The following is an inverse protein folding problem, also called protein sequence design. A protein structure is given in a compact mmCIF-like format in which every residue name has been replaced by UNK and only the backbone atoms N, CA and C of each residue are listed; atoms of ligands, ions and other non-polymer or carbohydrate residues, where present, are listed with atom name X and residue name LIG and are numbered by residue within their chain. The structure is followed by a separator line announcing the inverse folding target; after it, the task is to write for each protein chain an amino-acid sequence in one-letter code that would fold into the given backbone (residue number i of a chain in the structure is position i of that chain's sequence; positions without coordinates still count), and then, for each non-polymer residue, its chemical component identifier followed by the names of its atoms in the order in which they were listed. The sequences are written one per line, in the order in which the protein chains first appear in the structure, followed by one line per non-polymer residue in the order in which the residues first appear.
data_IF_646002652607
#
_entry.id   IF_646002652607
#
_cell.length_a   1.000
_cell.length_b   1.000
_cell.length_c   1.000
_cell.angle_alpha   90.00
_cell.angle_beta   90.00
_cell.angle_gamma   90.00
#
_symmetry.space_group_name_H-M   'P 1'
#
loop_
_entity.id
_entity.type
_entity.pdbx_description
1 polymer ?
#
# COMPACT_ATOMS: atom_id res chain seq x y z
N UNK A 1 1.90 -13.35 -2.09
CA UNK A 1 0.48 -13.33 -1.00
C UNK A 1 -0.12 -14.37 -0.97
N UNK A 2 0.33 -15.32 -2.50
CA UNK A 2 -1.36 -16.67 -2.64
C UNK A 2 -2.08 -16.30 -2.27
N UNK A 3 -2.61 -15.19 -3.28
CA UNK A 3 -4.36 -14.66 -3.14
C UNK A 3 -4.48 -15.81 -4.84
N UNK A 4 -5.68 -16.61 -4.64
CA UNK A 4 -6.19 -17.19 -5.45
C UNK A 4 -6.60 -16.81 -7.11
N UNK A 5 -5.96 -17.00 -7.53
CA UNK A 5 -6.18 -16.33 -9.38
C UNK A 5 -7.46 -16.23 -9.46
N UNK A 6 -8.65 -16.39 -8.71
CA UNK A 6 -10.49 -16.68 -8.54
C UNK A 6 -10.58 -14.93 -8.47
N UNK A 7 -9.95 -14.57 -7.57
CA UNK A 7 -10.28 -13.14 -7.23
C UNK A 7 -9.05 -11.89 -8.17
N UNK A 8 -10.12 -11.02 -8.79
CA UNK A 8 -9.45 -10.22 -9.76
C UNK A 8 -8.87 -9.18 -9.03
N UNK A 9 -7.82 -8.49 -9.03
CA UNK A 9 -7.29 -7.41 -8.43
C UNK A 9 -7.11 -6.25 -9.27
N UNK A 10 -8.56 -5.56 -8.79
CA UNK A 10 -8.72 -4.24 -9.65
C UNK A 10 -8.96 -3.12 -8.60
N UNK A 11 -8.32 -1.77 -9.26
CA UNK A 11 -8.17 -0.65 -8.81
C UNK A 11 -9.78 -0.41 -8.22
N UNK A 12 -9.72 0.02 -6.84
CA UNK A 12 -10.65 0.32 -5.83
C UNK A 12 -11.02 1.71 -6.18
N UNK A 13 -11.10 2.50 -6.54
CA UNK A 13 -11.27 3.80 -7.29
C UNK A 13 -12.75 4.18 -6.43
N UNK A 14 -13.72 2.99 -7.37
CA UNK A 14 -15.41 3.36 -6.60
C UNK A 14 -15.49 2.58 -4.98
N UNK A 15 -14.85 1.42 -5.06
CA UNK A 15 -15.40 0.70 -3.90
C UNK A 15 -14.44 1.14 -2.79
N UNK A 16 -13.73 2.14 -2.59
CA UNK A 16 -13.12 2.24 -1.72
C UNK A 16 -11.53 1.87 -1.25
N UNK A 17 -12.22 0.52 -1.00
CA UNK A 17 -11.56 -1.04 -0.19
C UNK A 17 -11.91 -1.78 -0.92
N UNK A 18 -10.70 -2.74 -1.19
CA UNK A 18 -10.61 -4.48 -1.66
C UNK A 18 -10.10 -4.79 -0.56
N UNK A 19 -10.72 -6.29 -0.27
CA UNK A 19 -10.09 -7.07 0.08
C UNK A 19 -9.89 -8.37 0.03
N UNK A 20 -8.77 -9.07 -0.02
CA UNK A 20 -8.13 -10.01 -0.54
C UNK A 20 -7.66 -10.99 0.14
N UNK A 21 -8.19 -12.41 0.12
CA UNK A 21 -7.72 -13.48 0.62
C UNK A 21 -6.11 -14.20 0.10
N UNK A 22 -5.28 -13.92 1.09
CA UNK A 22 -3.53 -14.43 0.41
C UNK A 22 -3.57 -15.00 1.88
N UNK A 23 -2.38 -15.95 2.27
CA UNK A 23 -1.28 -16.48 3.15
C UNK A 23 -1.25 -14.85 4.45
N UNK A 24 -1.60 -13.82 3.65
CA UNK A 24 -1.52 -12.43 4.37
C UNK A 24 -3.25 -12.27 3.89
N UNK A 25 -4.50 -11.41 4.48
CA UNK A 25 -5.27 -10.50 3.94
C UNK A 25 -4.84 -9.41 3.36
N UNK A 26 -4.83 -9.05 2.41
CA UNK A 26 -4.59 -7.39 1.43
C UNK A 26 -6.09 -6.62 1.18
N UNK A 27 -5.38 -5.27 1.97
CA UNK A 27 -6.41 -4.49 1.99
C UNK A 27 -5.96 -3.58 0.91
N UNK A 28 -6.33 -3.51 -0.36
CA UNK A 28 -6.43 -2.16 -0.62
C UNK A 28 -7.19 -1.35 -1.30
N UNK A 29 -6.27 0.11 -0.37
CA UNK A 29 -7.51 1.11 -0.68
C UNK A 29 -6.84 2.17 -1.41
N UNK A 30 -8.01 2.99 -2.07
CA UNK A 30 -7.39 3.99 -3.18
C UNK A 30 -8.21 4.95 -2.54
N UNK A 31 -7.46 6.27 -1.98
CA UNK A 31 -7.84 7.43 -1.42
C UNK A 31 -8.08 8.42 -2.25
N UNK A 32 -8.02 9.00 -3.69
CA UNK A 32 -8.43 9.58 -4.76
C UNK A 32 -8.99 10.43 -4.42
N UNK A 33 -10.45 9.87 -4.19
CA UNK A 33 -11.96 10.65 -3.91
C UNK A 33 -12.22 11.13 -2.48
N UNK A 34 -11.19 10.75 -1.76
CA UNK A 34 -11.27 11.69 -0.45
C UNK A 34 -11.08 12.64 0.06
N UNK A 35 -11.72 13.64 0.26
CA UNK A 35 -11.32 15.20 0.25
C UNK A 35 -11.07 15.50 1.85
N UNK A 36 -12.02 15.19 3.10
CA UNK A 36 -11.80 15.26 4.40
C UNK A 36 -11.26 14.01 5.13
N UNK A 37 -10.29 14.28 6.20
CA UNK A 37 -9.89 13.26 7.35
C UNK A 37 -11.30 12.39 7.93
N UNK A 38 -12.15 12.96 8.22
CA UNK A 38 -13.29 12.71 8.72
C UNK A 38 -13.88 11.60 7.76
N UNK A 39 -14.16 11.50 6.89
CA UNK A 39 -14.47 10.30 6.07
C UNK A 39 -13.77 9.00 6.14
N UNK A 40 -12.13 9.30 6.35
CA UNK A 40 -11.78 8.00 6.84
C UNK A 40 -12.00 7.57 8.17
N UNK A 41 -12.93 7.63 8.71
CA UNK A 41 -13.32 7.43 10.30
C UNK A 41 -14.76 6.68 9.68
N UNK A 42 -15.89 7.14 8.79
CA UNK A 42 -16.61 6.53 8.29
C UNK A 42 -15.91 5.54 7.33
N UNK A 43 -14.85 5.30 6.55
CA UNK A 43 -14.34 4.19 5.73
C UNK A 43 -13.94 2.91 7.04
N UNK A 44 -13.72 3.23 8.30
CA UNK A 44 -13.35 1.84 9.36
C UNK A 44 -11.78 2.16 9.13
N UNK A 45 -11.10 3.03 8.15
CA UNK A 45 -9.68 3.50 7.81
C UNK A 45 -8.18 2.76 9.11
N UNK A 46 -8.86 3.19 10.28
CA UNK A 46 -8.05 3.63 11.56
C UNK A 46 -8.01 1.89 11.81
N UNK A 47 -9.09 1.05 11.79
CA UNK A 47 -8.93 -0.04 12.45
C UNK A 47 -8.55 -0.86 11.23
N UNK A 48 -8.10 -0.42 9.59
CA UNK A 48 -7.77 -0.92 8.73
C UNK A 48 -6.41 -1.08 8.90
N UNK A 49 -5.66 0.15 9.28
CA UNK A 49 -3.99 0.33 9.28
C UNK A 49 -3.66 -0.20 10.92
N UNK A 50 -4.39 -0.26 11.57
CA UNK A 50 -3.81 -1.05 12.61
C UNK A 50 -4.31 -2.53 12.83
N UNK A 51 -4.28 -3.41 11.83
CA UNK A 51 -5.46 -4.50 11.20
C UNK A 51 -3.59 -5.73 10.90
N UNK A 52 -3.45 -6.43 11.31
CA UNK A 52 -2.26 -7.74 11.34
C UNK A 52 -2.45 -8.39 9.75
N UNK A 53 -2.59 -6.95 8.98
CA UNK A 53 -2.73 -7.58 7.54
C UNK A 53 -1.88 -6.91 6.92
N UNK A 54 -1.85 -7.22 5.22
CA UNK A 54 -0.96 -5.79 4.25
C UNK A 54 -1.98 -5.44 3.79
N UNK A 55 -1.37 -4.32 3.93
CA UNK A 55 -2.34 -2.72 3.24
C UNK A 55 -1.54 -2.11 2.41
N UNK A 56 -2.15 -2.07 0.88
CA UNK A 56 -1.80 -0.80 0.08
C UNK A 56 -2.80 0.09 -0.08
N UNK A 57 -2.19 1.07 -0.48
CA UNK A 57 -2.79 2.25 -0.21
C UNK A 57 -2.52 3.33 -1.30
N UNK A 58 -3.37 3.63 -2.31
CA UNK A 58 -3.49 4.29 -3.07
C UNK A 58 -3.31 5.97 -3.09
N UNK A 59 -2.98 7.09 -3.69
CA UNK A 59 -2.65 8.14 -3.11
C UNK A 59 -3.20 8.64 -1.46
N UNK A 60 -1.72 7.90 -1.11
CA UNK A 60 -2.13 7.80 0.39
C UNK A 60 -1.52 9.37 0.74
N UNK A 61 -0.66 10.03 -0.31
CA UNK A 61 -0.12 11.18 0.01
C UNK A 61 -0.90 12.51 0.40
N UNK A 62 -2.30 12.36 0.30
CA UNK A 62 -3.46 13.02 -0.09
C UNK A 62 -3.32 13.05 2.23
N UNK A 63 -3.00 12.65 2.80
CA UNK A 63 -3.61 11.83 4.45
C UNK A 63 -1.93 11.39 5.16
N UNK A 64 -0.83 12.09 4.79
CA UNK A 64 0.33 11.84 4.85
C UNK A 64 0.05 11.91 6.74
N UNK A 65 -0.50 12.71 7.41
CA UNK A 65 -0.34 13.37 8.78
C UNK A 65 -1.02 11.73 9.44
N UNK A 66 -2.05 11.09 8.98
CA UNK A 66 -2.91 10.17 9.18
C UNK A 66 -1.79 8.70 9.60
N UNK A 67 -0.67 9.01 9.20
CA UNK A 67 -0.05 7.17 9.34
C UNK A 67 0.71 7.58 10.40
N UNK A 68 0.37 7.05 11.74
CA UNK A 68 1.46 7.04 13.26
C UNK A 68 2.81 5.62 12.74
N UNK A 69 2.49 4.60 12.44
CA UNK A 69 3.35 3.81 12.08
C UNK A 69 3.89 3.66 10.80
N UNK A 70 5.06 3.21 11.35
CA UNK A 70 5.92 2.68 10.15
C UNK A 70 5.23 2.28 8.59
N UNK A 71 5.51 2.72 7.13
CA UNK A 71 5.30 2.16 6.25
C UNK A 71 6.42 2.29 5.10
N UNK A 72 6.09 1.89 3.46
CA UNK A 72 6.61 1.69 2.59
C UNK A 72 6.56 2.84 1.90
N UNK A 73 6.82 3.82 1.40
CA UNK A 73 6.46 4.84 0.81
C UNK A 73 7.29 4.28 -0.91
N UNK A 74 6.13 4.42 -1.60
CA UNK A 74 6.32 3.47 -3.15
C UNK A 74 5.90 4.69 -4.39
N UNK A 75 7.01 5.40 -4.62
CA UNK A 75 6.89 6.55 -6.00
C UNK A 75 7.01 5.49 -7.48
N UNK A 76 5.61 5.46 -8.58
CA UNK A 76 5.96 5.49 -9.49
C UNK A 76 6.07 6.66 -10.48
N UNK A 77 7.33 6.71 -11.12
CA UNK A 77 7.12 7.71 -11.72
C UNK A 77 7.79 7.10 -13.44
N UNK A 78 6.63 7.99 -14.51
CA UNK A 78 7.01 7.64 -15.71
C UNK A 78 7.75 8.28 -16.13
N UNK A 79 8.56 7.57 -17.35
CA UNK A 79 9.82 8.06 -18.21
C UNK A 79 9.59 8.02 -19.89
N UNK A 80 8.45 6.86 -20.05
CA UNK A 80 8.32 7.00 -21.39
C UNK A 80 7.08 5.78 -21.46
N UNK A 81 6.49 5.31 -22.60
CA UNK A 81 5.46 4.80 -22.92
C UNK A 81 5.27 3.52 -22.13
N UNK A 82 6.40 2.83 -21.76
CA UNK A 82 6.84 1.47 -21.55
C UNK A 82 7.79 1.34 -20.50
N UNK A 83 8.66 2.78 -19.97
CA UNK A 83 9.39 3.00 -18.90
C UNK A 83 8.54 3.51 -17.56
N UNK A 84 8.71 2.76 -16.14
CA UNK A 84 8.71 3.20 -14.76
C UNK A 84 9.82 2.98 -14.59
N UNK A 85 10.45 4.51 -13.29
CA UNK A 85 10.81 4.31 -12.68
C UNK A 85 10.14 4.26 -10.91
N UNK A 86 10.60 2.77 -10.31
CA UNK A 86 9.99 2.75 -9.11
C UNK A 86 11.13 3.51 -7.74
N UNK A 87 10.68 4.01 -6.95
CA UNK A 87 11.27 4.31 -5.96
C UNK A 87 10.44 3.73 -4.73
N UNK A 88 11.16 2.97 -3.99
CA UNK A 88 10.86 2.80 -2.46
C UNK A 88 11.73 3.26 -1.81
N UNK A 89 11.17 3.80 -0.81
CA UNK A 89 11.58 4.53 1.19
C UNK A 89 11.00 4.25 2.09
N UNK A 90 11.78 3.54 3.00
CA UNK A 90 11.61 2.90 3.97
C UNK A 90 11.59 3.89 5.58
N UNK A 91 9.72 4.46 5.79
CA UNK A 91 9.71 4.60 6.79
C UNK A 91 9.20 4.13 8.24
N UNK A 92 10.33 4.35 8.81
CA UNK A 92 10.38 3.67 10.53
C UNK A 92 11.29 2.38 10.22
N UNK A 93 12.06 1.61 11.29
CA UNK A 93 13.22 1.24 11.56
C UNK A 93 12.64 -0.62 11.11
N UNK A 94 11.80 -0.61 11.03
CA UNK A 94 10.94 -2.22 10.71
C UNK A 94 11.20 -2.50 8.98
N UNK A 95 10.85 -1.00 8.59
CA UNK A 95 10.52 -0.98 7.34
C UNK A 95 11.96 -1.09 6.80
N UNK A 96 12.94 0.25 6.94
CA UNK A 96 14.23 -0.32 7.05
C UNK A 96 15.09 -1.52 6.90
N UNK A 97 14.92 -2.37 7.96
CA UNK A 97 15.19 -4.01 7.48
C UNK A 97 14.68 -4.55 6.90
N UNK A 98 13.13 -5.01 6.33
CA UNK A 98 12.74 -5.09 5.23
C UNK A 98 13.14 -4.75 4.36
N UNK A 99 13.91 -3.66 3.94
CA UNK A 99 13.88 -2.91 2.62
C UNK A 99 15.60 -3.79 2.62
N UNK A 100 16.27 -3.61 3.47
CA UNK A 100 17.88 -4.11 3.70
C UNK A 100 17.79 -5.97 3.14
N UNK A 101 16.78 -6.72 3.50
CA UNK A 101 16.38 -7.91 3.08
C UNK A 101 15.90 -8.19 2.14
N UNK A 102 15.31 -7.52 1.20
CA UNK A 102 14.95 -7.03 -0.29
C UNK A 102 16.19 -7.03 -0.89
N UNK A 103 17.17 -5.81 -1.07
CA UNK A 103 18.56 -5.44 -1.98
C UNK A 103 19.17 -6.94 -1.23
N UNK A 104 19.58 -7.40 0.00
CA UNK A 104 20.24 -8.74 -0.41
C UNK A 104 19.78 -9.91 -1.25
N UNK A 105 18.27 -9.74 -1.38
CA UNK A 105 17.88 -11.06 -2.14
C UNK A 105 17.79 -10.41 -3.97
N UNK A 106 17.69 -9.31 -4.38
CA UNK A 106 17.55 -8.86 -5.63
C UNK A 106 19.26 -8.84 -6.03
N UNK A 107 20.29 -8.87 -5.06
CA UNK A 107 21.70 -8.48 -5.14
C UNK A 107 22.11 -10.71 -5.53
N UNK A 108 21.38 -11.44 -4.78
CA UNK A 108 21.63 -12.63 -5.10
C UNK A 108 21.49 -13.28 -5.99
N UNK A 109 20.27 -12.96 -6.74
CA UNK A 109 19.70 -13.33 -7.99
C UNK A 109 20.54 -13.10 -9.20
#
# INVERSE_FOLDING_TARGET
LDVSEKYYITSPTFTLINEYPGRFRLSHIDLYRIEDPLELDELGFYEIIDSNNVIAIEWADKFLDEFTSGYLDIKIKILGDQSRRITITACGQENINLINKLELKILSD
#
